data_IF_148238080510
#
_entry.id   IF_148238080510
#
_cell.length_a   1.000
_cell.length_b   1.000
_cell.length_c   1.000
_cell.angle_alpha   90.00
_cell.angle_beta   90.00
_cell.angle_gamma   90.00
#
_symmetry.space_group_name_H-M   'P 1'
#
loop_
_entity.id
_entity.type
_entity.pdbx_description
1 polymer ?
#
# COMPACT_ATOMS: atom_id res chain seq x y z
N UNK A 1 -4.21 17.04 -17.38
CA UNK A 1 -3.42 16.27 -17.06
C UNK A 1 -4.49 15.08 -17.10
N UNK A 2 -4.46 14.03 -18.41
CA UNK A 2 -5.25 12.52 -18.42
C UNK A 2 -5.11 12.71 -17.35
N UNK A 3 -6.19 11.95 -16.29
CA UNK A 3 -6.06 11.47 -15.43
C UNK A 3 -5.72 9.90 -15.75
N UNK A 4 -4.53 9.30 -15.59
CA UNK A 4 -3.80 7.70 -15.42
C UNK A 4 -5.37 7.43 -15.70
N UNK A 5 -5.68 6.81 -16.78
CA UNK A 5 -6.42 6.07 -16.77
C UNK A 5 -6.74 4.89 -15.79
N UNK A 6 -7.59 4.48 -15.10
CA UNK A 6 -8.21 3.45 -14.30
C UNK A 6 -7.46 2.13 -14.70
N UNK A 7 -7.58 1.96 -15.64
CA UNK A 7 -6.82 0.30 -16.51
C UNK A 7 -5.43 0.77 -16.70
N UNK A 8 -4.85 1.89 -17.00
CA UNK A 8 -2.95 2.18 -16.36
C UNK A 8 -2.91 1.70 -15.48
N UNK A 9 -3.48 2.92 -14.49
CA UNK A 9 -3.60 2.53 -13.09
C UNK A 9 -3.16 1.02 -12.86
N UNK A 10 -4.22 0.08 -12.77
CA UNK A 10 -4.40 -0.71 -12.74
C UNK A 10 -3.09 -1.60 -13.41
N UNK A 11 -2.62 -1.38 -14.33
CA UNK A 11 -2.15 -2.01 -14.97
C UNK A 11 -0.51 -2.03 -14.18
N UNK A 12 -0.14 -0.94 -14.18
CA UNK A 12 0.69 -0.22 -13.60
C UNK A 12 1.32 -1.28 -12.50
N UNK A 13 0.27 -0.68 -11.52
CA UNK A 13 0.43 -1.17 -9.91
C UNK A 13 0.39 -2.94 -10.02
N UNK A 14 -0.04 -3.51 -11.13
CA UNK A 14 -0.61 -4.67 -11.05
C UNK A 14 -1.19 -5.08 -9.91
N UNK A 15 -2.55 -4.40 -9.38
CA UNK A 15 -3.00 -4.66 -8.57
C UNK A 15 -4.56 -4.68 -8.83
N UNK A 16 -5.14 -6.05 -8.17
CA UNK A 16 -6.43 -5.71 -8.52
C UNK A 16 -7.33 -4.96 -8.03
N UNK A 17 -8.55 -4.48 -9.20
CA UNK A 17 -9.48 -4.12 -8.37
C UNK A 17 -10.06 -3.53 -7.31
N UNK A 18 -10.08 -5.31 -6.64
CA UNK A 18 -10.91 -5.48 -5.33
C UNK A 18 -9.49 -4.79 -4.14
N UNK A 19 -8.49 -4.98 -4.35
CA UNK A 19 -7.02 -3.94 -3.64
C UNK A 19 -7.20 -2.70 -3.82
N UNK A 20 -7.75 -2.42 -4.74
CA UNK A 20 -7.62 -0.64 -4.75
C UNK A 20 -9.01 -0.24 -4.38
N UNK A 21 -9.80 -0.89 -4.13
CA UNK A 21 -11.48 -0.68 -3.65
C UNK A 21 -11.03 -0.74 -2.03
N UNK A 22 -10.45 -1.76 -1.37
CA UNK A 22 -10.04 -1.61 -0.14
C UNK A 22 -9.40 -0.98 0.08
N UNK A 23 -8.33 -0.58 -0.48
CA UNK A 23 -7.17 0.83 0.15
C UNK A 23 -8.39 2.32 -0.32
N UNK A 24 -8.93 2.43 -0.99
CA UNK A 24 -9.68 3.52 -1.04
C UNK A 24 -10.70 3.93 0.12
N UNK A 25 -11.68 2.18 0.36
CA UNK A 25 -12.51 2.22 1.66
C UNK A 25 -11.56 2.78 3.20
N UNK A 26 -10.17 1.67 3.19
CA UNK A 26 -9.13 2.42 4.43
C UNK A 26 -8.94 3.81 4.42
N UNK A 27 -8.40 4.45 3.28
CA UNK A 27 -8.09 5.69 3.42
C UNK A 27 -9.31 6.78 3.51
N UNK A 28 -10.34 6.22 3.13
CA UNK A 28 -11.68 7.07 3.54
C UNK A 28 -11.85 6.96 5.19
N UNK A 29 -12.14 5.67 5.42
CA UNK A 29 -12.22 5.80 6.99
C UNK A 29 -10.96 6.30 7.35
N UNK A 30 -9.67 6.26 7.56
CA UNK A 30 -8.71 6.82 8.38
C UNK A 30 -8.46 8.40 8.17
N UNK A 31 -9.25 8.97 6.92
CA UNK A 31 -9.24 10.07 7.01
C UNK A 31 -10.72 10.90 7.91
N UNK A 32 -11.46 10.06 8.25
CA UNK A 32 -12.66 10.69 9.21
C UNK A 32 -11.96 10.04 10.47
N UNK A 33 -11.25 9.52 10.82
CA UNK A 33 -10.76 9.21 12.15
C UNK A 33 -9.49 10.03 12.55
N UNK A 34 -9.38 10.82 11.44
CA UNK A 34 -8.01 11.86 11.38
C UNK A 34 -8.34 13.31 11.53
N UNK A 35 -9.56 13.46 11.03
CA UNK A 35 -9.54 14.70 10.84
C UNK A 35 -10.58 14.55 12.56
N UNK A 36 -11.11 13.51 12.92
CA UNK A 36 -12.10 13.20 14.49
C UNK A 36 -10.72 13.49 15.35
N UNK A 37 -9.55 13.08 14.99
CA UNK A 37 -8.14 13.42 16.25
C UNK A 37 -7.89 15.17 15.97
N UNK A 38 -8.23 15.13 15.32
CA UNK A 38 -7.16 17.03 14.62
C UNK A 38 -8.43 17.86 15.09
N UNK A 39 -9.80 17.53 15.21
CA UNK A 39 -10.56 19.12 15.56
C UNK A 39 -11.50 18.84 16.95
N UNK A 40 -11.67 17.17 17.19
CA UNK A 40 -12.50 16.97 18.44
C UNK A 40 -11.11 16.74 19.85
N UNK A 41 -9.75 16.98 19.15
CA UNK A 41 -8.50 16.59 20.10
C UNK A 41 -9.12 14.95 21.00
N UNK A 42 -9.26 14.21 20.50
CA UNK A 42 -9.72 12.92 20.72
C UNK A 42 -7.94 12.37 21.77
N UNK A 43 -8.21 11.43 22.61
CA UNK A 43 -6.75 11.45 23.42
C UNK A 43 -6.52 9.90 23.11
N UNK A 44 -6.93 9.80 21.53
CA UNK A 44 -6.12 8.37 20.97
C UNK A 44 -4.75 8.31 20.19
N UNK A 45 -3.94 6.68 20.58
CA UNK A 45 -3.01 7.20 19.87
C UNK A 45 -2.86 7.40 18.96
N UNK A 46 -1.87 7.71 18.12
CA UNK A 46 -1.70 7.61 16.56
C UNK A 46 -1.92 5.89 15.76
N UNK A 47 -1.52 4.93 16.69
CA UNK A 47 -1.24 3.68 16.56
C UNK A 47 -2.89 3.22 15.66
N UNK A 48 -3.76 3.86 16.79
CA UNK A 48 -5.44 3.54 16.39
C UNK A 48 -5.53 4.77 15.61
N UNK A 49 -5.66 5.73 15.25
CA UNK A 49 -5.93 6.49 13.97
C UNK A 49 -5.87 5.51 12.58
N UNK A 50 -3.85 5.28 12.84
CA UNK A 50 -3.92 4.37 11.79
C UNK A 50 -4.12 2.59 11.72
N UNK A 51 -4.55 2.26 12.54
CA UNK A 51 -5.39 0.78 12.34
C UNK A 51 -6.32 0.86 11.16
N UNK A 52 -7.16 1.66 10.60
CA UNK A 52 -7.98 1.18 9.46
C UNK A 52 -7.17 0.89 8.39
N UNK A 53 -5.98 1.50 7.92
CA UNK A 53 -4.79 1.39 7.05
C UNK A 53 -4.15 0.36 6.70
N UNK A 54 -3.60 -0.27 8.43
CA UNK A 54 -2.91 -1.86 8.70
C UNK A 54 -4.13 -3.01 8.42
N UNK A 55 -5.17 -2.63 8.88
CA UNK A 55 -6.38 -3.72 8.65
C UNK A 55 -6.33 -3.68 7.00
N UNK A 56 -6.38 -3.22 6.23
CA UNK A 56 -6.75 -2.76 4.89
C UNK A 56 -5.23 -4.13 4.17
N UNK A 57 -4.23 -3.36 4.64
CA UNK A 57 -2.62 -3.61 4.22
C UNK A 57 -2.79 -5.41 4.75
N UNK A 58 -3.49 -5.44 5.85
CA UNK A 58 -3.60 -7.11 6.24
C UNK A 58 -4.04 -7.82 5.32
N UNK A 59 -5.29 -7.21 4.96
CA UNK A 59 -6.37 -8.22 4.25
C UNK A 59 -5.98 -8.15 3.17
N UNK A 60 -5.20 -6.87 2.48
CA UNK A 60 -4.46 -6.91 0.79
C UNK A 60 -3.33 -8.45 1.31
N UNK A 61 -2.69 -8.29 2.17
CA UNK A 61 -1.69 -9.18 2.46
C UNK A 61 -2.44 -10.51 2.22
N UNK A 62 -3.29 -10.45 2.67
CA UNK A 62 -3.85 -12.54 3.17
C UNK A 62 -4.62 -12.33 1.14
N UNK A 63 -5.44 -11.55 0.58
CA UNK A 63 -5.88 -11.63 -0.50
C UNK A 63 -4.90 -12.17 -1.85
N UNK A 64 -3.74 -10.98 -1.58
CA UNK A 64 -2.98 -11.57 -2.68
C UNK A 64 -2.16 -13.38 -2.56
N UNK A 65 -1.88 -13.95 -1.32
CA UNK A 65 -1.59 -14.87 -0.67
C UNK A 65 -2.65 -16.00 -0.99
N UNK A 66 -3.93 -15.73 -0.97
CA UNK A 66 -5.31 -16.20 -1.37
C UNK A 66 -4.78 -16.48 -3.20
N UNK A 67 -5.03 -15.71 -3.57
CA UNK A 67 -4.77 -15.42 -5.00
C UNK A 67 -3.52 -16.78 -5.54
N UNK A 68 -1.99 -16.27 -4.68
CA UNK A 68 -1.08 -16.76 -4.88
C UNK A 68 -1.13 -18.86 -4.83
N UNK A 69 -1.86 -19.20 -3.64
CA UNK A 69 -2.24 -20.37 -3.58
C UNK A 69 -2.99 -21.06 -4.58
N UNK A 70 -3.90 -20.17 -4.94
CA UNK A 70 -5.09 -20.87 -5.66
C UNK A 70 -4.70 -20.97 -7.33
N UNK A 71 -2.93 -20.40 -8.03
CA UNK A 71 -2.50 -20.29 -9.00
C UNK A 71 -1.89 -21.50 -8.89
N UNK A 72 -0.65 -21.73 -7.42
CA UNK A 72 0.12 -22.57 -7.16
C UNK A 72 -0.66 -23.89 -7.37
N UNK A 73 -1.93 -24.52 -6.78
CA UNK A 73 -3.07 -25.39 -7.08
C UNK A 73 -3.49 -25.28 -7.78
N UNK A 74 -3.36 -25.00 -9.02
CA UNK A 74 -4.18 -24.88 -10.20
C UNK A 74 -3.48 -25.37 -11.35
N UNK A 75 -2.62 -25.50 -11.48
CA UNK A 75 -1.29 -25.98 -12.55
C UNK A 75 -1.33 -24.75 -13.42
N UNK A 76 -1.32 -23.90 -13.02
CA UNK A 76 -0.48 -22.16 -13.45
C UNK A 76 0.47 -22.31 -13.42
N UNK A 77 1.05 -21.25 -14.43
CA UNK A 77 2.81 -21.33 -14.94
C UNK A 77 3.36 -20.27 -13.06
N UNK A 78 3.92 -21.10 -12.22
CA UNK A 78 4.09 -20.90 -11.00
C UNK A 78 5.04 -19.61 -10.77
N UNK A 79 5.93 -19.74 -11.82
CA UNK A 79 7.03 -18.32 -11.88
C UNK A 79 5.86 -17.19 -12.28
N UNK A 80 5.12 -17.09 -12.78
CA UNK A 80 4.06 -15.67 -13.14
C UNK A 80 3.66 -15.51 -12.14
N UNK A 81 2.91 -16.23 -11.26
CA UNK A 81 2.54 -16.28 -10.02
C UNK A 81 3.47 -15.67 -8.52
N UNK A 82 4.26 -16.29 -8.36
CA UNK A 82 5.35 -15.85 -7.59
C UNK A 82 6.06 -14.56 -8.03
N UNK A 83 5.99 -14.08 -9.39
CA UNK A 83 6.61 -13.01 -9.39
C UNK A 83 5.17 -11.82 -9.06
N UNK A 84 4.26 -11.81 -9.63
CA UNK A 84 3.27 -11.31 -9.02
C UNK A 84 2.74 -11.37 -7.43
N UNK A 85 3.30 -11.79 -6.67
CA UNK A 85 3.36 -12.24 -5.17
C UNK A 85 4.74 -11.27 -4.83
N UNK A 86 5.28 -11.36 -5.35
CA UNK A 86 6.92 -10.83 -4.69
C UNK A 86 6.51 -9.57 -5.44
N UNK A 87 6.00 -9.00 -6.47
CA UNK A 87 5.45 -7.67 -6.63
C UNK A 87 5.10 -6.82 -5.93
N UNK A 88 3.66 -7.61 -5.72
CA UNK A 88 2.49 -7.00 -5.08
C UNK A 88 2.96 -7.23 -3.70
N UNK A 89 3.28 -7.90 -2.87
CA UNK A 89 3.96 -8.01 -1.56
C UNK A 89 5.18 -6.90 -1.30
N UNK A 90 5.93 -6.81 -2.26
CA UNK A 90 6.69 -5.88 -2.08
C UNK A 90 6.36 -4.26 -1.75
N UNK A 91 5.18 -4.04 -2.96
CA UNK A 91 4.74 -2.98 -3.28
C UNK A 91 3.34 -2.52 -1.53
N UNK A 92 2.86 -3.63 -1.25
CA UNK A 92 2.24 -3.69 -0.20
C UNK A 92 3.07 -3.61 1.33
N UNK A 93 4.18 -3.98 1.06
CA UNK A 93 5.24 -4.04 2.56
C UNK A 93 5.48 -2.52 2.45
N UNK A 94 6.08 -2.62 1.44
CA UNK A 94 6.65 -0.68 1.54
C UNK A 94 5.73 0.58 1.24
N UNK A 95 4.32 0.07 1.46
CA UNK A 95 3.20 1.11 1.48
C UNK A 95 3.00 1.12 3.43
N UNK A 96 2.70 -0.33 3.75
CA UNK A 96 2.97 -0.32 5.55
C UNK A 96 4.07 0.21 5.59
N UNK A 97 5.29 -0.09 5.53
CA UNK A 97 6.55 0.66 6.20
C UNK A 97 6.31 2.11 6.26
N UNK A 98 5.42 3.05 5.28
CA UNK A 98 5.13 4.40 5.20
C UNK A 98 4.40 4.34 6.37
N UNK A 99 3.71 3.69 6.38
CA UNK A 99 2.09 4.00 7.27
C UNK A 99 3.13 3.74 8.53
N UNK A 100 3.68 3.14 8.77
CA UNK A 100 4.53 2.69 10.54
C UNK A 100 5.35 4.01 10.31
N UNK A 101 6.15 4.17 9.80
CA UNK A 101 7.76 5.37 9.79
C UNK A 101 7.11 6.75 10.21
N UNK A 102 5.76 6.92 9.37
CA UNK A 102 5.16 8.19 9.82
C UNK A 102 4.08 8.15 11.53
N UNK A 103 3.30 6.81 11.45
CA UNK A 103 2.80 6.92 12.70
C UNK A 103 3.97 7.05 14.22
N UNK A 104 4.73 6.48 13.68
CA UNK A 104 6.00 6.47 14.61
C UNK A 104 6.59 7.98 15.12
N UNK A 105 7.02 8.65 13.65
CA UNK A 105 6.86 9.85 14.19
C UNK A 105 5.81 10.79 14.70
N UNK A 106 4.63 10.54 14.39
CA UNK A 106 3.64 10.93 15.27
C UNK A 106 3.98 10.94 16.21
N UNK A 107 3.77 9.96 16.88
CA UNK A 107 3.89 9.09 18.41
C UNK A 107 5.14 9.92 19.16
N UNK A 108 6.43 9.96 18.41
CA UNK A 108 7.81 9.84 19.31
C UNK A 108 8.02 11.49 19.31
N UNK A 109 7.54 12.01 18.40
CA UNK A 109 7.84 13.59 18.07
C UNK A 109 9.05 14.04 17.32
N UNK A 110 9.13 14.12 16.02
CA UNK A 110 9.91 14.70 15.32
C UNK A 110 12.08 14.22 15.37
N UNK A 111 12.04 13.20 16.47
CA UNK A 111 13.55 12.77 16.85
C UNK A 111 13.87 12.42 14.94
N UNK A 112 12.63 11.53 14.49
CA UNK A 112 13.12 11.42 12.85
C UNK A 112 13.12 12.41 11.80
N UNK A 113 14.23 12.76 11.32
CA UNK A 113 14.75 13.31 10.42
C UNK A 113 13.42 12.99 9.43
N UNK A 114 13.35 14.19 8.76
CA UNK A 114 12.16 14.11 7.28
C UNK A 114 12.73 13.34 5.94
N UNK A 115 13.80 12.61 5.78
CA UNK A 115 14.58 12.53 4.60
C UNK A 115 14.34 10.78 5.07
N UNK A 116 14.56 10.50 6.55
CA UNK A 116 13.89 8.85 6.60
C UNK A 116 12.85 8.39 7.11
N UNK A 117 11.76 9.61 7.09
CA UNK A 117 10.28 9.49 6.82
C UNK A 117 10.00 8.97 5.09
N UNK A 118 10.16 10.29 4.74
CA UNK A 118 10.11 10.20 2.98
C UNK A 118 10.71 8.97 2.21
N UNK A 119 11.92 8.11 2.82
CA UNK A 119 12.45 7.04 1.95
C UNK A 119 11.98 6.45 1.43
N UNK A 120 10.84 5.26 2.21
CA UNK A 120 10.04 4.35 1.71
C UNK A 120 9.08 4.71 0.71
N UNK A 121 8.92 6.35 0.70
CA UNK A 121 7.79 6.79 -0.42
C UNK A 121 8.72 6.78 -1.58
N UNK A 122 9.76 6.90 -1.49
CA UNK A 122 10.98 7.87 -2.60
C UNK A 122 10.92 6.02 -3.06
N UNK A 123 11.28 5.25 -2.44
CA UNK A 123 12.04 3.46 -3.06
C UNK A 123 10.61 3.04 -3.95
N UNK A 124 9.22 3.26 -3.10
CA UNK A 124 7.77 3.36 -3.72
C UNK A 124 7.77 3.73 -5.02
N UNK A 125 8.03 4.64 -4.93
CA UNK A 125 7.72 5.83 -6.32
C UNK A 125 8.71 5.30 -7.41
N UNK A 126 10.31 4.85 -7.33
CA UNK A 126 11.34 4.11 -7.92
C UNK A 126 11.00 2.79 -8.21
N UNK A 127 9.82 1.89 -7.59
CA UNK A 127 9.48 0.65 -8.03
C UNK A 127 8.97 0.70 -9.27
N UNK A 128 7.93 1.76 -8.54
CA UNK A 128 6.46 2.01 -9.89
C UNK A 128 7.04 2.43 -11.03
N UNK A 129 8.32 3.70 -11.26
CA UNK A 129 8.71 4.09 -12.45
C UNK A 129 9.35 3.18 -13.10
N UNK A 130 10.01 2.20 -12.46
CA UNK A 130 10.90 0.99 -13.08
C UNK A 130 9.66 -0.16 -13.74
N UNK A 131 9.08 -0.19 -13.08
CA UNK A 131 7.59 -1.08 -13.05
C UNK A 131 7.09 -0.51 -14.89
N UNK A 132 6.65 0.89 -14.70
CA UNK A 132 6.18 1.66 -15.82
C UNK A 132 7.08 1.26 -17.38
N UNK A 133 8.14 1.61 -17.31
CA UNK A 133 9.85 1.45 -18.06
C UNK A 133 9.54 -0.39 -18.67
N UNK A 134 9.31 -1.40 -17.59
CA UNK A 134 9.37 -2.55 -18.05
C UNK A 134 8.25 -2.56 -19.06
N UNK A 135 7.06 -2.70 -18.30
CA UNK A 135 5.80 -2.80 -18.96
C UNK A 135 5.29 -2.07 -20.31
N UNK A 136 6.02 -0.89 -20.48
CA UNK A 136 6.34 -0.27 -22.00
C UNK A 136 7.19 -0.63 -23.02
N UNK A 137 8.05 -1.84 -22.42
CA UNK A 137 9.06 -1.91 -23.26
C UNK A 137 8.63 -3.78 -23.65
N UNK A 138 7.55 -4.50 -22.94
CA UNK A 138 7.23 -5.59 -23.11
C UNK A 138 5.76 -6.31 -23.92
#
# INVERSE_FOLDING_TARGET
MPLLSLTETIRLLGVTVFELWMQLAGALIFSVLLVLKMELGLPWSWCTVFSPLFVVSVLNTFFTLIVFLRQYFGEESVKLAAFRLITVGLLVGLTVTTEMVICLRLEFGSSLSHAVTLCPVYVLLFVLLFRSCLLQCA
#
